data_IF_225022911312
#
_entry.id   IF_225022911312
#
_cell.length_a   1.000
_cell.length_b   1.000
_cell.length_c   1.000
_cell.angle_alpha   90.00
_cell.angle_beta   90.00
_cell.angle_gamma   90.00
#
_symmetry.space_group_name_H-M   'P 1'
#
loop_
_entity.id
_entity.type
_entity.pdbx_description
1 polymer ?
#
# COMPACT_ATOMS: atom_id res chain seq x y z
N UNK A 1 13.98 -3.77 22.25
CA UNK A 1 13.66 -5.18 20.81
C UNK A 1 13.17 -4.26 20.09
N UNK A 2 13.15 -4.19 18.89
CA UNK A 2 13.17 -3.57 18.17
C UNK A 2 11.38 -3.93 17.88
N UNK A 3 10.63 -2.91 17.48
CA UNK A 3 9.78 -3.62 16.88
C UNK A 3 9.80 -2.68 15.73
N UNK A 4 10.47 -3.75 14.83
CA UNK A 4 9.84 -3.37 13.20
C UNK A 4 8.53 -3.49 12.81
N UNK A 5 8.23 -2.39 11.88
CA UNK A 5 7.14 -2.87 11.63
C UNK A 5 7.07 -3.52 10.72
N UNK A 6 6.03 -5.03 10.73
CA UNK A 6 6.20 -5.58 9.43
C UNK A 6 4.83 -5.67 9.19
N UNK A 7 3.77 -4.83 9.18
CA UNK A 7 2.42 -4.91 9.17
C UNK A 7 2.11 -3.54 8.56
N UNK A 8 1.21 -2.65 7.72
CA UNK A 8 1.14 -1.96 7.79
C UNK A 8 -0.49 -1.73 7.28
N UNK A 9 -1.06 -0.90 7.46
CA UNK A 9 -2.98 -1.09 7.12
C UNK A 9 -2.63 0.66 6.03
N UNK A 10 -3.41 0.13 4.99
CA UNK A 10 -3.58 0.94 3.59
C UNK A 10 -5.46 0.73 3.50
N UNK A 11 -5.39 1.39 2.57
CA UNK A 11 -7.16 1.49 2.19
C UNK A 11 -7.12 1.06 0.75
N UNK A 12 -7.73 -0.18 0.55
CA UNK A 12 -7.68 -0.85 -0.75
C UNK A 12 -9.09 -0.37 -1.44
N UNK A 13 -8.91 0.39 -2.80
CA UNK A 13 -9.57 0.38 -3.78
C UNK A 13 -10.62 -0.47 -4.29
N UNK A 14 -11.79 -0.06 -4.02
CA UNK A 14 -13.07 -1.66 -4.38
C UNK A 14 -13.81 -0.75 -5.78
N UNK A 15 -13.51 -1.17 -6.89
CA UNK A 15 -13.94 -1.23 -7.96
C UNK A 15 -15.04 -1.68 -8.14
N UNK A 16 -16.09 -1.84 -8.11
CA UNK A 16 -16.90 -2.67 -8.18
C UNK A 16 -17.99 -2.33 -8.43
N UNK A 17 -18.63 -2.02 -9.50
CA UNK A 17 -20.14 -1.35 -9.86
C UNK A 17 -20.31 -0.02 -9.21
N UNK A 18 -21.54 -0.07 -8.74
CA UNK A 18 -22.07 1.00 -7.51
C UNK A 18 -21.38 1.46 -6.63
N UNK A 19 -20.21 0.56 -5.98
CA UNK A 19 -19.66 1.10 -5.13
C UNK A 19 -18.53 1.26 -5.14
N UNK A 20 -18.13 3.02 -5.20
CA UNK A 20 -16.68 3.05 -5.21
C UNK A 20 -16.32 3.55 -3.60
N UNK A 21 -15.53 3.15 -3.64
CA UNK A 21 -14.78 3.23 -1.62
C UNK A 21 -13.24 2.62 -1.67
N UNK A 22 -13.08 3.14 -0.84
CA UNK A 22 -12.04 1.90 0.11
C UNK A 22 -12.05 1.02 1.29
N UNK A 23 -11.68 0.10 1.82
CA UNK A 23 -11.77 -0.78 2.90
C UNK A 23 -10.28 -0.72 3.52
N UNK A 24 -10.17 -0.53 4.43
CA UNK A 24 -8.54 -0.74 4.93
C UNK A 24 -8.18 -2.32 5.01
N UNK A 25 -7.10 -2.30 4.80
CA UNK A 25 -6.48 -3.51 4.62
C UNK A 25 -4.95 -3.81 5.11
N UNK A 26 -4.68 -4.83 5.69
CA UNK A 26 -3.27 -4.85 6.43
C UNK A 26 -2.80 -5.74 5.87
N UNK A 27 -1.39 -5.16 5.08
CA UNK A 27 -0.46 -6.02 4.51
C UNK A 27 1.16 -6.38 5.56
N UNK A 28 1.67 -7.35 5.32
CA UNK A 28 2.99 -7.49 5.21
C UNK A 28 3.94 -7.37 4.19
N UNK A 29 4.67 -5.83 5.07
CA UNK A 29 5.68 -5.24 4.42
C UNK A 29 6.85 -6.65 3.62
N UNK A 30 6.57 -7.40 4.58
CA UNK A 30 7.83 -7.87 4.03
C UNK A 30 7.30 -8.86 2.40
N UNK A 31 6.13 -9.20 1.97
CA UNK A 31 5.64 -10.00 0.85
C UNK A 31 5.44 -8.40 0.05
N UNK A 32 6.39 -7.08 -0.27
CA UNK A 32 5.57 -6.08 -1.09
C UNK A 32 7.04 -6.31 -2.20
N UNK A 33 7.15 -6.33 -2.81
CA UNK A 33 8.16 -7.02 -4.31
C UNK A 33 7.98 -5.22 -4.73
N UNK A 34 7.62 -4.63 -4.72
CA UNK A 34 7.43 -2.84 -5.40
C UNK A 34 6.00 -2.41 -5.18
N UNK A 35 6.45 -0.66 -5.20
CA UNK A 35 4.74 -0.11 -5.56
C UNK A 35 5.57 1.10 -6.03
N UNK A 36 4.65 1.80 -6.56
CA UNK A 36 5.00 2.44 -7.55
C UNK A 36 3.60 3.48 -7.81
N UNK A 37 3.62 4.78 -7.91
CA UNK A 37 2.24 5.82 -8.17
C UNK A 37 1.56 5.23 -9.20
N UNK A 38 0.37 5.66 -9.24
CA UNK A 38 -0.31 4.96 -10.12
C UNK A 38 -1.37 6.53 -10.24
N UNK A 39 -1.76 7.73 -10.85
CA UNK A 39 -2.22 9.15 -10.61
C UNK A 39 -1.69 8.75 -9.07
N UNK A 40 -3.22 10.03 -8.52
CA UNK A 40 -3.42 10.20 -7.22
C UNK A 40 -3.75 8.87 -6.17
N UNK A 41 -3.26 7.12 -6.82
CA UNK A 41 -3.32 6.54 -6.31
C UNK A 41 -1.93 5.87 -6.12
N UNK A 42 -1.34 4.33 -5.68
CA UNK A 42 -0.55 3.95 -5.30
C UNK A 42 -0.76 2.28 -5.96
N UNK A 43 0.11 1.74 -6.42
CA UNK A 43 0.12 0.50 -7.09
C UNK A 43 0.75 -0.46 -6.45
N UNK A 44 0.47 -1.92 -5.57
CA UNK A 44 1.32 -2.78 -4.72
C UNK A 44 1.59 -3.89 -5.14
N UNK A 45 2.56 -4.43 -5.89
CA UNK A 45 2.79 -5.95 -5.85
C UNK A 45 3.16 -6.61 -5.09
N UNK A 46 2.69 -7.59 -4.66
CA UNK A 46 3.26 -8.26 -3.95
C UNK A 46 3.40 -9.77 -4.16
N UNK A 47 3.96 -10.15 -3.51
CA UNK A 47 5.35 -11.15 -3.97
C UNK A 47 4.21 -12.36 -3.64
N UNK A 48 2.79 -12.38 -3.42
CA UNK A 48 2.00 -13.60 -2.86
C UNK A 48 0.34 -13.34 -3.26
N UNK A 49 -0.24 -14.27 -3.41
CA UNK A 49 -1.39 -13.67 -3.15
C UNK A 49 -1.93 -13.53 -4.83
N UNK A 50 -3.12 -12.22 -4.61
CA UNK A 50 -3.24 -11.45 -5.93
C UNK A 50 -2.10 -11.04 -6.57
N UNK A 51 -1.38 -10.74 -6.16
CA UNK A 51 -0.63 -10.01 -6.98
C UNK A 51 -0.41 -8.21 -6.73
N UNK A 52 -1.26 -7.70 -7.44
CA UNK A 52 -1.54 -6.27 -7.59
C UNK A 52 -2.34 -6.03 -6.73
N UNK A 53 -2.30 -4.89 -5.70
CA UNK A 53 -2.76 -4.45 -5.28
C UNK A 53 -3.36 -2.66 -5.50
N UNK A 54 -4.43 -1.84 -5.56
CA UNK A 54 -4.80 -0.35 -5.85
C UNK A 54 -4.93 0.36 -4.26
N UNK A 55 -3.90 0.63 -3.92
CA UNK A 55 -4.36 1.51 -2.81
C UNK A 55 -4.88 3.51 -2.85
N UNK A 56 -5.83 3.52 -2.22
CA UNK A 56 -6.11 5.07 -2.52
C UNK A 56 -5.10 5.90 -1.71
N UNK A 57 -4.21 5.24 -0.67
CA UNK A 57 -3.07 5.76 -0.29
C UNK A 57 -2.27 6.35 -1.06
N UNK A 58 -1.69 7.49 -1.25
CA UNK A 58 -0.49 8.04 -1.73
C UNK A 58 1.13 7.19 -1.60
N UNK A 59 1.61 7.54 -2.76
CA UNK A 59 2.93 6.69 -3.04
C UNK A 59 3.84 7.39 -1.48
N UNK A 60 3.72 8.64 -1.36
CA UNK A 60 4.61 9.36 -0.57
C UNK A 60 4.23 8.27 1.00
N UNK A 61 3.20 8.48 1.50
CA UNK A 61 2.67 8.44 2.70
C UNK A 61 3.01 6.84 3.05
N UNK A 62 3.46 5.64 1.47
CA UNK A 62 3.08 4.77 1.75
C UNK A 62 4.89 4.58 2.36
N UNK A 63 5.62 5.32 1.15
CA UNK A 63 7.01 5.67 1.35
C UNK A 63 7.06 5.56 2.65
N UNK A 64 6.50 6.39 3.23
CA UNK A 64 6.90 6.69 5.17
C UNK A 64 6.93 5.73 5.47
N UNK A 65 5.34 4.65 5.07
CA UNK A 65 5.38 3.93 6.33
C UNK A 65 6.43 2.64 6.37
N UNK A 66 6.56 2.10 5.31
CA UNK A 66 8.01 1.27 4.61
C UNK A 66 8.89 1.76 5.50
N UNK A 67 9.85 2.90 4.88
CA UNK A 67 10.81 3.01 5.03
C UNK A 67 11.19 4.51 6.35
N UNK A 68 10.44 4.30 6.97
CA UNK A 68 10.60 5.68 8.12
C UNK A 68 10.59 6.78 7.83
N UNK A 69 11.39 7.49 6.33
CA UNK A 69 11.43 8.25 5.84
C UNK A 69 10.55 9.19 5.23
N UNK A 70 10.96 10.19 4.66
CA UNK A 70 9.77 11.72 4.02
C UNK A 70 10.95 11.09 2.24
N UNK A 71 9.51 10.66 1.52
CA UNK A 71 10.11 10.92 0.03
C UNK A 71 10.28 12.43 -0.36
N UNK A 72 11.85 12.76 -0.26
CA UNK A 72 11.75 13.66 -0.90
C UNK A 72 11.99 13.86 -2.62
N UNK A 73 11.72 13.01 -3.33
CA UNK A 73 11.56 13.22 -4.78
C UNK A 73 11.95 13.22 -5.51
#
# INVERSE_FOLDING_TARGET
MDSKRIFITLNELKESGESRGSSPITVNVNHIIKFAPDGEHTRIQMSKGVGHLLVSDNYETIYQQITGKVFLG
#
